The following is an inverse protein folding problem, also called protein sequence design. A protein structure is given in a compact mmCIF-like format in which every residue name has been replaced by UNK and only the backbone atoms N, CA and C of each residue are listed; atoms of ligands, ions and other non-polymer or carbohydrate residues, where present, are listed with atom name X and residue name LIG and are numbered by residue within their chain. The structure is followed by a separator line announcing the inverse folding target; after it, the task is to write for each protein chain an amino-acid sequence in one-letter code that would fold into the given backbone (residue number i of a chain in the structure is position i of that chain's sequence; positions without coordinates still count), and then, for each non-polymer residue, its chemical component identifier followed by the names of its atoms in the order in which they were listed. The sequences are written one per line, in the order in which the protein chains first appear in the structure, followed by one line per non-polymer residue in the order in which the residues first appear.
data_IF_335240666886
#
_entry.id   IF_335240666886
#
_cell.length_a   1.000
_cell.length_b   1.000
_cell.length_c   1.000
_cell.angle_alpha   90.00
_cell.angle_beta   90.00
_cell.angle_gamma   90.00
#
_symmetry.space_group_name_H-M   'P 1'
#
loop_
_entity.id
_entity.type
_entity.pdbx_description
1 polymer ?
#
# COMPACT_ATOMS: atom_id res chain seq x y z
N UNK A 1 -55.04 -37.58 26.64
CA UNK A 1 -54.59 -37.00 25.58
C UNK A 1 -55.00 -35.24 25.53
N UNK A 2 -55.70 -34.44 26.72
CA UNK A 2 -55.47 -33.28 26.81
C UNK A 2 -54.05 -32.35 26.23
N UNK A 3 -52.82 -33.02 27.20
CA UNK A 3 -51.60 -32.47 27.13
C UNK A 3 -50.59 -32.87 25.74
N UNK A 4 -51.63 -33.48 25.09
CA UNK A 4 -50.52 -33.37 23.69
C UNK A 4 -50.41 -32.12 22.67
N UNK A 5 -51.95 -31.54 22.80
CA UNK A 5 -52.27 -30.45 22.66
C UNK A 5 -51.68 -29.48 22.69
N UNK A 6 -51.69 -29.34 24.00
CA UNK A 6 -50.52 -28.15 24.49
C UNK A 6 -49.29 -28.03 24.40
N UNK A 7 -48.81 -29.44 24.10
CA UNK A 7 -47.37 -29.51 23.95
C UNK A 7 -46.86 -29.49 22.22
N UNK A 8 -47.79 -29.81 21.67
CA UNK A 8 -47.74 -29.05 20.21
C UNK A 8 -47.65 -27.96 19.96
N UNK A 9 -48.80 -26.69 20.28
CA UNK A 9 -48.82 -25.29 20.48
C UNK A 9 -47.83 -25.35 21.19
N UNK A 10 -47.00 -25.32 21.62
CA UNK A 10 -45.92 -24.34 22.61
C UNK A 10 -44.41 -25.74 21.87
N UNK A 11 -44.55 -26.33 21.00
CA UNK A 11 -43.73 -26.27 20.02
C UNK A 11 -43.70 -25.27 18.44
N UNK A 12 -44.60 -25.59 18.30
CA UNK A 12 -44.97 -24.25 17.33
C UNK A 12 -44.55 -23.11 17.48
N UNK A 13 -45.27 -22.44 18.58
CA UNK A 13 -45.01 -21.14 18.47
C UNK A 13 -43.22 -21.11 19.21
N UNK A 14 -42.74 -21.52 19.71
CA UNK A 14 -41.31 -22.33 19.59
C UNK A 14 -40.42 -22.31 18.69
N UNK A 15 -40.76 -23.03 17.16
CA UNK A 15 -40.60 -22.84 16.26
C UNK A 15 -41.15 -21.14 15.06
N UNK A 16 -41.69 -20.75 15.26
CA UNK A 16 -42.14 -19.93 14.78
C UNK A 16 -41.22 -18.50 15.16
N UNK A 17 -41.25 -18.59 16.81
CA UNK A 17 -40.40 -17.33 17.03
C UNK A 17 -38.44 -17.88 16.84
N UNK A 18 -38.26 -19.01 16.40
CA UNK A 18 -37.23 -19.56 16.29
C UNK A 18 -37.13 -19.44 14.69
N UNK A 19 -38.10 -18.59 13.74
CA UNK A 19 -37.96 -18.61 12.54
C UNK A 19 -37.47 -16.82 12.58
N UNK A 20 -35.79 -16.51 12.27
CA UNK A 20 -35.01 -15.46 12.10
C UNK A 20 -35.60 -14.48 11.45
N UNK A 21 -36.28 -13.44 12.12
CA UNK A 21 -36.90 -12.58 11.11
C UNK A 21 -36.04 -11.70 9.66
N UNK A 22 -36.57 -11.82 8.19
CA UNK A 22 -35.98 -11.82 7.23
C UNK A 22 -35.68 -10.19 6.79
N UNK A 23 -35.52 -9.29 8.52
CA UNK A 23 -34.87 -8.45 8.31
C UNK A 23 -33.76 -8.24 9.02
N UNK A 24 -33.65 -9.16 10.11
CA UNK A 24 -32.72 -9.33 10.57
C UNK A 24 -31.29 -9.81 10.20
N UNK A 25 -31.62 -10.37 8.45
CA UNK A 25 -30.84 -11.39 8.41
C UNK A 25 -30.36 -10.42 7.20
N UNK A 26 -30.76 -9.29 6.67
CA UNK A 26 -30.63 -8.13 5.77
C UNK A 26 -29.70 -7.25 6.46
N UNK A 27 -29.78 -6.38 7.89
CA UNK A 27 -29.24 -6.15 8.81
C UNK A 27 -28.03 -6.63 8.97
N UNK A 28 -27.80 -7.74 9.62
CA UNK A 28 -26.36 -8.56 9.06
C UNK A 28 -25.55 -8.86 7.78
N UNK A 29 -26.53 -8.72 6.63
CA UNK A 29 -25.73 -8.70 5.62
C UNK A 29 -25.14 -7.07 5.18
N UNK A 30 -26.25 -6.12 5.58
CA UNK A 30 -25.19 -4.77 5.54
C UNK A 30 -24.91 -4.53 6.27
N UNK A 31 -24.49 -4.80 7.52
CA UNK A 31 -23.40 -4.51 8.69
C UNK A 31 -22.30 -4.94 8.16
N UNK A 32 -22.03 -6.66 7.33
CA UNK A 32 -20.47 -7.19 7.04
C UNK A 32 -20.32 -6.46 6.00
N UNK A 33 -21.67 -5.65 4.84
CA UNK A 33 -21.06 -5.07 3.92
C UNK A 33 -20.56 -3.87 4.20
N UNK A 34 -21.07 -3.19 5.46
CA UNK A 34 -19.94 -1.92 6.04
C UNK A 34 -18.93 -1.67 6.73
N UNK A 35 -19.20 -3.17 7.53
CA UNK A 35 -18.00 -3.47 7.91
C UNK A 35 -16.57 -3.65 7.27
N UNK A 36 -17.10 -4.61 6.00
CA UNK A 36 -16.19 -4.83 4.72
C UNK A 36 -15.74 -3.51 4.35
N UNK A 37 -16.64 -2.49 4.33
CA UNK A 37 -15.88 -1.25 3.53
C UNK A 37 -14.96 -0.35 3.92
N UNK A 38 -15.74 -0.39 5.78
CA UNK A 38 -14.87 0.64 6.79
C UNK A 38 -13.44 -0.26 6.41
N UNK A 39 -13.37 -1.18 6.63
CA UNK A 39 -11.76 -1.95 6.63
C UNK A 39 -10.95 -1.70 5.31
N UNK A 40 -11.77 -1.52 4.43
CA UNK A 40 -10.80 -1.40 3.08
C UNK A 40 -10.31 -0.37 2.87
N UNK A 41 -11.14 0.83 3.56
CA UNK A 41 -10.48 2.21 3.76
C UNK A 41 -9.21 2.66 4.35
N UNK A 42 -9.41 2.08 5.68
CA UNK A 42 -8.20 1.96 6.86
C UNK A 42 -7.07 1.56 6.09
N UNK A 43 -7.58 0.33 5.37
CA UNK A 43 -5.91 -0.28 4.89
C UNK A 43 -5.37 0.00 3.13
N UNK A 44 -6.22 1.75 2.70
CA UNK A 44 -6.32 2.19 1.80
C UNK A 44 -5.12 3.26 1.76
N UNK A 45 -5.35 4.43 2.78
CA UNK A 45 -5.30 5.11 3.83
C UNK A 45 -3.57 4.20 4.47
N UNK A 46 -3.32 3.20 4.89
CA UNK A 46 -2.04 2.48 5.46
C UNK A 46 -1.29 2.23 4.47
N UNK A 47 -2.33 1.75 3.35
CA UNK A 47 -0.94 1.62 2.31
C UNK A 47 -0.11 2.92 1.57
N UNK A 48 -0.95 3.61 1.47
CA UNK A 48 -0.64 5.29 0.75
C UNK A 48 0.12 5.67 1.63
N UNK A 49 0.46 5.50 3.05
CA UNK A 49 1.41 5.94 4.06
C UNK A 49 2.56 5.47 3.52
N UNK A 50 2.22 4.08 3.38
CA UNK A 50 3.77 3.01 3.45
C UNK A 50 4.24 3.33 2.13
N UNK A 51 3.65 3.48 1.07
CA UNK A 51 4.11 4.26 -0.09
C UNK A 51 4.83 5.14 -0.49
N UNK A 52 4.24 6.35 0.57
CA UNK A 52 4.90 7.75 0.84
C UNK A 52 6.04 7.98 1.55
N UNK A 53 6.00 7.11 2.83
CA UNK A 53 7.21 6.55 3.52
C UNK A 53 8.07 6.33 2.91
N UNK A 54 8.15 4.86 1.91
CA UNK A 54 8.75 4.29 1.13
C UNK A 54 9.35 5.26 -0.05
N UNK A 55 9.23 5.61 -0.61
CA UNK A 55 9.07 7.12 -1.68
C UNK A 55 10.28 8.15 -0.82
N UNK A 56 10.24 8.33 0.13
CA UNK A 56 10.68 9.03 1.05
C UNK A 56 11.96 8.70 1.23
N UNK A 57 12.00 7.82 1.78
CA UNK A 57 13.46 6.65 1.87
C UNK A 57 14.28 6.76 1.06
N UNK A 58 13.37 6.35 0.10
CA UNK A 58 14.31 6.13 -2.05
C UNK A 58 14.66 7.54 -2.11
N UNK A 59 14.36 8.73 -2.25
CA UNK A 59 14.25 9.35 -2.15
C UNK A 59 16.14 10.37 -1.56
N UNK A 60 16.12 9.92 -0.56
CA UNK A 60 16.75 10.49 0.46
C UNK A 60 17.91 9.47 0.69
N UNK A 61 18.05 7.75 0.37
CA UNK A 61 19.03 6.77 -0.33
C UNK A 61 19.84 7.35 -1.74
N UNK A 62 19.02 7.97 -2.89
CA UNK A 62 19.61 8.89 -3.75
C UNK A 62 20.48 9.69 -3.49
N UNK A 63 20.09 10.54 -2.40
CA UNK A 63 21.14 11.61 -1.95
C UNK A 63 22.46 11.15 -1.70
N UNK A 64 22.10 10.50 -0.56
CA UNK A 64 23.65 9.29 -0.07
C UNK A 64 24.18 9.45 -1.16
N UNK A 65 23.69 8.44 -2.31
CA UNK A 65 24.47 7.94 -2.91
C UNK A 65 25.11 8.52 -4.12
N UNK A 66 24.47 10.24 -4.46
CA UNK A 66 25.08 11.02 -5.06
C UNK A 66 26.23 11.57 -4.20
N UNK A 67 26.59 12.01 -2.81
CA UNK A 67 27.48 12.32 -1.88
C UNK A 67 28.55 11.22 -2.19
N UNK A 68 28.29 10.29 -1.57
CA UNK A 68 29.25 9.22 -1.77
C UNK A 68 29.95 8.84 -3.51
N UNK A 69 29.11 9.39 -4.41
CA UNK A 69 29.94 8.75 -5.52
C UNK A 69 30.86 10.28 -5.73
N UNK A 70 30.07 11.20 -5.16
CA UNK A 70 30.79 12.77 -5.61
C UNK A 70 32.23 12.86 -4.30
N UNK A 71 32.22 12.29 -3.15
CA UNK A 71 33.49 12.03 -2.49
C UNK A 71 34.46 11.02 -2.78
N UNK A 72 33.91 9.79 -3.52
CA UNK A 72 34.42 8.84 -4.43
C UNK A 72 35.45 9.53 -5.77
N UNK A 73 34.75 10.38 -6.41
CA UNK A 73 35.09 11.51 -7.65
C UNK A 73 36.60 12.49 -7.11
N UNK A 74 36.22 12.97 -5.99
CA UNK A 74 37.14 13.88 -5.42
C UNK A 74 38.08 13.34 -4.87
N UNK A 75 37.87 12.20 -4.21
CA UNK A 75 39.20 11.40 -3.95
C UNK A 75 40.02 10.95 -5.04
N UNK A 76 39.43 10.66 -5.75
CA UNK A 76 40.22 10.22 -7.41
C UNK A 76 41.07 11.88 -8.09
N UNK A 77 40.24 12.68 -7.83
CA UNK A 77 41.14 14.00 -8.31
C UNK A 77 42.69 14.35 -7.48
N UNK A 78 41.66 14.21 -6.72
CA UNK A 78 43.10 14.84 -5.15
C UNK A 78 44.07 13.60 -5.28
N UNK A 79 43.90 12.54 -6.25
CA UNK A 79 45.40 11.30 -5.74
C UNK A 79 44.95 10.72 -4.54
N UNK A 80 44.49 10.62 -4.02
CA UNK A 80 44.04 9.75 -2.74
C UNK A 80 43.20 8.23 -2.83
N UNK A 81 42.63 8.00 -4.41
CA UNK A 81 42.34 7.19 -4.45
C UNK A 81 42.55 7.09 -5.95
N UNK A 82 42.44 6.01 -6.47
CA UNK A 82 42.69 5.96 -8.30
C UNK A 82 41.46 5.03 -8.89
N UNK A 83 40.47 5.39 -9.85
CA UNK A 83 39.52 4.89 -9.82
C UNK A 83 39.73 4.56 -11.69
N UNK A 84 39.15 3.47 -11.95
CA UNK A 84 39.44 3.38 -13.52
C UNK A 84 38.60 4.27 -14.93
N UNK A 85 38.88 4.43 -15.43
CA UNK A 85 38.35 5.33 -16.65
C UNK A 85 36.69 4.54 -16.48
N UNK A 86 36.74 3.20 -16.75
CA UNK A 86 35.15 2.68 -16.63
C UNK A 86 34.65 3.41 -15.39
N UNK A 87 34.98 2.87 -14.30
CA UNK A 87 34.51 3.61 -13.14
C UNK A 87 34.43 4.75 -12.81
N UNK A 88 35.11 5.85 -12.99
CA UNK A 88 34.63 7.11 -13.24
C UNK A 88 33.45 7.72 -14.21
N UNK A 89 33.49 7.05 -15.34
CA UNK A 89 32.71 6.94 -16.12
C UNK A 89 31.49 6.56 -15.50
N UNK A 90 31.40 5.93 -15.07
CA UNK A 90 30.02 4.78 -14.12
C UNK A 90 29.38 5.77 -12.98
N UNK A 91 30.33 6.38 -12.10
CA UNK A 91 29.74 7.47 -11.25
C UNK A 91 28.92 8.25 -11.58
N UNK A 92 29.69 9.14 -13.01
CA UNK A 92 29.20 10.19 -13.07
C UNK A 92 27.94 10.04 -13.78
N UNK A 93 27.75 8.68 -14.76
CA UNK A 93 26.24 8.64 -15.03
C UNK A 93 25.44 8.22 -13.50
N UNK A 94 26.16 7.42 -12.97
CA UNK A 94 25.37 7.46 -11.67
C UNK A 94 24.39 8.87 -10.81
N UNK A 95 25.51 9.79 -11.12
CA UNK A 95 25.23 11.15 -10.24
C UNK A 95 24.15 11.82 -11.08
N UNK A 96 24.23 11.79 -12.31
CA UNK A 96 23.81 12.44 -13.18
C UNK A 96 22.33 11.90 -13.74
N UNK A 97 22.17 10.53 -13.40
CA UNK A 97 20.78 10.21 -13.41
C UNK A 97 20.06 9.92 -12.14
N UNK A 98 20.62 9.77 -10.86
CA UNK A 98 19.96 10.16 -9.47
C UNK A 98 19.93 11.51 -9.72
N UNK A 99 20.55 12.96 -9.99
CA UNK A 99 20.20 14.04 -9.47
C UNK A 99 18.89 14.50 -10.70
N UNK A 100 18.73 14.09 -12.08
CA UNK A 100 17.36 13.96 -13.00
C UNK A 100 16.32 13.21 -12.56
N UNK A 101 16.23 12.09 -11.44
CA UNK A 101 15.36 11.49 -10.79
C UNK A 101 14.64 12.12 -9.81
N UNK A 102 15.89 12.67 -9.02
CA UNK A 102 15.90 13.67 -7.66
C UNK A 102 14.64 15.16 -8.69
N UNK A 103 15.40 15.67 -9.50
CA UNK A 103 14.73 17.13 -10.30
C UNK A 103 13.31 16.58 -10.68
N UNK A 104 13.15 15.29 -11.21
CA UNK A 104 12.07 15.38 -11.60
C UNK A 104 10.78 14.98 -10.70
N UNK A 105 11.18 14.43 -9.14
CA UNK A 105 9.81 14.28 -8.77
C UNK A 105 10.20 15.59 -8.06
N UNK A 106 10.99 16.13 -7.67
CA UNK A 106 10.93 18.01 -7.38
C UNK A 106 9.95 18.81 -7.88
N UNK A 107 10.14 18.29 -9.09
CA UNK A 107 9.26 19.69 -10.33
C UNK A 107 8.08 18.82 -10.37
N UNK A 108 7.58 17.93 -10.08
CA UNK A 108 5.86 17.34 -9.80
C UNK A 108 5.22 18.18 -8.99
N UNK A 109 4.01 18.43 -9.11
CA UNK A 109 3.09 19.40 -8.79
C UNK A 109 2.92 18.37 -7.30
N UNK A 110 2.41 19.19 -6.08
CA UNK A 110 1.56 18.09 -5.12
C UNK A 110 0.58 17.04 -5.63
N UNK A 111 -0.33 17.75 -6.34
CA UNK A 111 -1.51 17.13 -6.83
C UNK A 111 -0.90 15.89 -7.67
N UNK A 112 -0.11 16.02 -8.62
CA UNK A 112 0.64 15.11 -9.35
C UNK A 112 0.97 13.82 -8.94
N UNK A 113 2.14 14.52 -7.42
CA UNK A 113 2.71 13.72 -6.84
C UNK A 113 1.91 12.82 -6.33
N UNK A 114 0.16 13.29 -5.26
CA UNK A 114 -0.61 12.78 -5.00
C UNK A 114 -1.53 11.66 -5.97
N UNK A 115 -1.84 11.96 -6.72
CA UNK A 115 -1.97 11.56 -8.07
C UNK A 115 -1.74 9.75 -8.13
N UNK A 116 0.23 10.02 -8.51
CA UNK A 116 0.97 9.34 -8.78
C UNK A 116 1.25 8.21 -7.18
N UNK A 117 0.77 8.64 -6.23
CA UNK A 117 1.15 7.55 -5.07
C UNK A 117 -0.24 7.08 -4.97
N UNK A 118 -1.40 7.58 -5.12
CA UNK A 118 -2.61 6.87 -5.36
C UNK A 118 -2.60 5.61 -6.81
N UNK A 119 -2.36 5.98 -7.77
CA UNK A 119 -2.08 5.10 -8.93
C UNK A 119 -1.36 4.18 -8.28
N UNK A 120 -0.22 3.92 -7.83
CA UNK A 120 0.55 3.38 -7.17
C UNK A 120 0.01 2.25 -6.26
N UNK A 121 -0.90 2.82 -5.27
CA UNK A 121 -1.46 2.01 -4.30
C UNK A 121 -2.69 1.36 -4.56
N UNK A 122 -3.32 1.92 -5.68
CA UNK A 122 -4.12 0.92 -6.58
C UNK A 122 -3.88 0.10 -7.51
N UNK A 123 -2.77 0.45 -7.72
CA UNK A 123 -2.02 -1.21 -8.49
C UNK A 123 -1.14 -2.34 -7.39
N UNK A 124 -1.08 -2.00 -6.67
CA UNK A 124 -0.23 -3.27 -5.53
C UNK A 124 -1.98 -4.40 -5.25
N UNK A 125 -2.82 -2.87 -4.68
CA UNK A 125 -3.91 -3.44 -4.64
C UNK A 125 -4.31 -4.57 -5.38
N UNK A 126 -4.31 -3.80 -6.74
CA UNK A 126 -5.25 -4.84 -7.62
C UNK A 126 -3.98 -6.05 -7.95
N UNK A 127 -2.68 -5.69 -7.80
CA UNK A 127 -1.54 -7.24 -7.53
C UNK A 127 -1.80 -7.88 -6.53
N UNK A 128 -2.22 -7.58 -5.47
CA UNK A 128 -2.73 -8.37 -4.33
C UNK A 128 -4.13 -9.28 -4.35
N UNK A 129 -5.07 -8.33 -5.24
CA UNK A 129 -6.41 -9.23 -5.27
C UNK A 129 -6.10 -10.38 -6.59
N UNK A 130 -5.40 -10.09 -7.53
CA UNK A 130 -4.79 -11.43 -8.25
C UNK A 130 -3.84 -12.66 -7.65
N UNK A 131 -3.90 -12.42 -6.78
CA UNK A 131 -3.29 -13.77 -5.90
C UNK A 131 -1.75 -13.61 -6.45
N UNK A 132 -0.81 -13.03 -6.78
CA UNK A 132 0.19 -13.26 -7.56
C UNK A 132 1.36 -12.83 -5.58
N UNK A 133 2.17 -13.47 -5.73
CA UNK A 133 2.91 -13.61 -4.44
C UNK A 133 3.64 -12.56 -4.39
N UNK A 134 4.15 -11.69 -3.35
CA UNK A 134 5.15 -10.67 -3.58
C UNK A 134 6.45 -10.85 -3.39
N UNK A 135 7.50 -10.87 -4.40
CA UNK A 135 8.64 -10.79 -4.83
C UNK A 135 9.70 -10.52 -3.75
#
# INVERSE_FOLDING_TARGET
MKYFALLLIACMMALAMAADDPRDLVKDRLNRKLSRNRYADEDDAATLKRIKEHDVRRQNRMRELIEQRTEQLKAHESGHRRLSDEEHTRFNRQIKAFKRKLEQVDAMSEEEYENSMQEMARSIKQMNTMGMPDL
#
